data_IF_353499224991
#
_entry.id   IF_353499224991
#
_cell.length_a   1.000
_cell.length_b   1.000
_cell.length_c   1.000
_cell.angle_alpha   90.00
_cell.angle_beta   90.00
_cell.angle_gamma   90.00
#
_symmetry.space_group_name_H-M   'P 1'
#
loop_
_entity.id
_entity.type
_entity.pdbx_description
1 polymer ?
#
# COMPACT_ATOMS: atom_id res chain seq x y z
N UNK A 1 -2.11 -14.40 -12.38
CA UNK A 1 -2.51 -15.30 -11.08
C UNK A 1 -3.13 -16.27 -11.97
N UNK A 2 -2.60 -17.87 -11.45
CA UNK A 2 -3.88 -18.84 -11.34
C UNK A 2 -5.21 -18.70 -10.95
N UNK A 3 -5.80 -19.69 -11.16
CA UNK A 3 -7.95 -20.04 -9.99
C UNK A 3 -6.88 -20.70 -9.36
N UNK A 4 -7.63 -20.83 -8.26
CA UNK A 4 -8.08 -22.26 -7.47
C UNK A 4 -8.27 -23.85 -8.05
N UNK A 5 -7.19 -24.14 -6.86
CA UNK A 5 -7.55 -25.72 -7.22
C UNK A 5 -9.15 -26.16 -6.53
N UNK A 6 -9.56 -27.25 -7.04
CA UNK A 6 -10.83 -27.73 -6.49
C UNK A 6 -10.15 -28.73 -5.55
N UNK A 7 -11.81 -28.17 -4.19
CA UNK A 7 -11.34 -29.04 -2.68
C UNK A 7 -11.94 -28.07 -1.83
N UNK A 8 -11.83 -28.54 -0.44
CA UNK A 8 -12.28 -27.88 0.67
C UNK A 8 -11.46 -26.69 0.87
N UNK A 9 -9.75 -26.70 0.91
CA UNK A 9 -9.31 -25.81 0.37
C UNK A 9 -8.50 -25.55 -1.19
N UNK A 10 -8.73 -24.59 -1.14
CA UNK A 10 -8.46 -24.19 -2.88
C UNK A 10 -6.91 -23.28 -2.70
N UNK A 11 -5.99 -23.84 -3.42
CA UNK A 11 -4.55 -23.24 -3.89
C UNK A 11 -4.19 -22.67 -5.31
N UNK A 12 -3.60 -21.52 -5.23
CA UNK A 12 -3.55 -20.81 -6.31
C UNK A 12 -1.78 -20.04 -5.92
N UNK A 13 -1.58 -19.47 -7.56
CA UNK A 13 0.20 -19.50 -7.39
C UNK A 13 0.31 -18.06 -8.38
N UNK A 14 0.91 -16.82 -7.91
CA UNK A 14 0.72 -15.58 -9.32
C UNK A 14 2.59 -15.30 -9.12
N UNK A 15 2.32 -15.00 -10.07
CA UNK A 15 3.93 -14.16 -10.35
C UNK A 15 3.30 -12.62 -10.97
N UNK A 16 4.34 -12.02 -10.03
CA UNK A 16 4.14 -10.17 -10.63
C UNK A 16 6.29 -9.79 -11.16
N UNK A 17 5.63 -8.51 -11.82
CA UNK A 17 6.96 -8.07 -12.49
C UNK A 17 7.18 -6.96 -13.26
N UNK A 18 8.24 -6.20 -13.25
CA UNK A 18 7.70 -5.61 -14.28
C UNK A 18 9.92 -5.18 -14.77
N UNK A 19 9.66 -4.59 -16.24
CA UNK A 19 10.64 -4.34 -17.00
C UNK A 19 10.69 -2.98 -17.25
N UNK A 20 11.76 -2.34 -17.00
CA UNK A 20 12.25 -1.00 -17.68
C UNK A 20 13.32 -0.78 -18.52
N UNK A 21 13.23 -0.22 -19.65
CA UNK A 21 14.70 0.34 -20.50
C UNK A 21 14.40 1.78 -20.62
N UNK A 22 15.70 2.18 -20.79
CA UNK A 22 15.86 3.79 -21.07
C UNK A 22 15.90 4.21 -22.63
N UNK A 23 15.01 4.92 -23.00
CA UNK A 23 14.60 5.51 -24.48
C UNK A 23 15.55 6.80 -24.31
N UNK A 24 16.95 6.75 -25.16
CA UNK A 24 17.29 8.23 -25.51
C UNK A 24 19.02 7.84 -24.52
N UNK A 25 19.40 9.10 -24.42
CA UNK A 25 21.52 9.22 -24.12
C UNK A 25 21.63 9.85 -22.83
N UNK A 26 20.06 10.67 -22.71
CA UNK A 26 20.50 11.57 -21.15
C UNK A 26 20.43 10.41 -20.21
N UNK A 27 21.23 11.26 -19.01
CA UNK A 27 21.31 10.27 -17.58
C UNK A 27 20.31 10.85 -17.20
N UNK A 28 18.96 10.69 -16.37
CA UNK A 28 17.91 10.56 -15.60
C UNK A 28 18.45 10.41 -13.86
N UNK A 29 19.85 10.43 -13.80
CA UNK A 29 19.76 9.85 -12.16
C UNK A 29 19.58 11.52 -11.52
N UNK A 30 18.68 10.85 -10.40
CA UNK A 30 18.39 11.33 -8.88
C UNK A 30 16.74 12.03 -9.82
N UNK A 31 15.86 11.19 -11.07
CA UNK A 31 14.63 11.32 -11.12
C UNK A 31 13.43 10.31 -9.83
N UNK A 32 14.19 9.84 -9.08
CA UNK A 32 13.27 8.75 -8.05
C UNK A 32 12.72 8.05 -8.90
N UNK A 33 12.57 7.60 -10.00
CA UNK A 33 12.09 6.63 -11.35
C UNK A 33 13.03 5.59 -11.70
N UNK A 34 14.03 5.78 -11.80
CA UNK A 34 15.21 4.92 -11.85
C UNK A 34 16.03 4.27 -11.13
N UNK A 35 16.24 3.32 -10.90
CA UNK A 35 17.43 2.94 -10.01
C UNK A 35 18.68 3.24 -10.21
N UNK A 36 19.43 3.60 -9.30
CA UNK A 36 20.59 4.22 -9.09
C UNK A 36 22.05 3.31 -9.01
N UNK A 37 23.00 3.45 -9.77
CA UNK A 37 24.60 2.13 -9.60
C UNK A 37 24.80 2.72 -8.54
N UNK A 38 25.34 1.64 -7.38
CA UNK A 38 26.33 2.02 -6.53
C UNK A 38 25.48 2.45 -5.22
N UNK A 39 23.74 2.14 -5.09
CA UNK A 39 23.02 3.14 -4.32
C UNK A 39 23.14 4.57 -4.17
N UNK A 40 23.47 4.82 -5.40
CA UNK A 40 23.76 6.25 -5.55
C UNK A 40 25.10 7.13 -4.79
N UNK A 41 25.81 6.14 -4.86
CA UNK A 41 27.31 6.64 -4.65
C UNK A 41 27.77 7.16 -5.72
N UNK A 42 28.64 8.36 -5.82
CA UNK A 42 29.28 9.25 -6.93
C UNK A 42 30.49 8.32 -7.17
N UNK A 43 30.74 8.69 -8.53
CA UNK A 43 31.90 8.07 -9.40
C UNK A 43 32.95 8.81 -8.40
N UNK A 44 34.62 8.66 -9.24
CA UNK A 44 35.97 9.20 -8.77
C UNK A 44 35.85 10.39 -9.60
N UNK A 45 34.57 11.23 -10.39
CA UNK A 45 34.03 12.58 -11.18
C UNK A 45 33.14 13.07 -10.23
N UNK A 46 32.50 12.42 -9.36
CA UNK A 46 31.47 12.97 -8.61
C UNK A 46 30.04 12.85 -9.36
N UNK A 47 29.51 11.80 -10.32
CA UNK A 47 28.49 12.06 -11.11
C UNK A 47 28.16 10.65 -10.49
N UNK A 48 26.78 10.65 -10.32
CA UNK A 48 25.54 9.13 -10.27
C UNK A 48 25.06 8.83 -11.29
N UNK A 49 25.22 7.48 -11.67
CA UNK A 49 24.77 6.88 -12.56
C UNK A 49 23.71 6.10 -12.40
N UNK A 50 22.59 6.15 -13.64
CA UNK A 50 21.54 5.01 -13.71
C UNK A 50 21.26 4.25 -14.51
N UNK A 51 20.65 2.80 -13.68
CA UNK A 51 20.29 2.26 -15.03
C UNK A 51 19.63 2.50 -15.84
N UNK A 52 20.59 2.04 -16.87
CA UNK A 52 19.98 1.71 -18.67
C UNK A 52 18.30 0.73 -18.72
N UNK A 53 18.63 -0.42 -18.06
CA UNK A 53 17.70 -1.24 -18.32
C UNK A 53 17.75 -2.03 -16.54
N UNK A 54 16.23 -2.43 -15.99
CA UNK A 54 16.16 -3.33 -15.19
C UNK A 54 14.78 -3.98 -15.28
N UNK A 55 15.14 -4.82 -14.41
CA UNK A 55 13.65 -5.76 -13.83
C UNK A 55 13.23 -6.03 -12.73
N UNK A 56 12.37 -6.75 -12.12
CA UNK A 56 11.74 -6.67 -10.69
C UNK A 56 10.51 -7.51 -10.80
N UNK A 57 10.40 -8.16 -9.71
CA UNK A 57 9.74 -9.39 -9.99
C UNK A 57 9.44 -10.23 -8.48
N UNK A 58 8.62 -10.88 -8.29
CA UNK A 58 8.56 -12.01 -7.21
C UNK A 58 7.16 -12.95 -7.83
N UNK A 59 6.67 -13.87 -6.66
CA UNK A 59 5.69 -14.70 -6.50
C UNK A 59 4.86 -14.42 -5.49
N UNK A 60 3.86 -15.17 -5.70
CA UNK A 60 2.68 -14.97 -4.93
C UNK A 60 2.25 -16.84 -4.80
N UNK A 61 2.19 -16.64 -3.49
CA UNK A 61 1.09 -18.17 -3.13
C UNK A 61 -0.14 -18.02 -2.67
N UNK A 62 -1.12 -18.66 -2.85
CA UNK A 62 -2.55 -18.14 -2.13
C UNK A 62 -3.34 -19.92 -1.26
N UNK A 63 -4.05 -19.46 -0.72
CA UNK A 63 -5.05 -20.57 -0.45
C UNK A 63 -6.97 -19.74 0.43
N UNK A 64 -7.49 -20.32 -0.23
CA UNK A 64 -8.93 -20.38 0.41
C UNK A 64 -9.29 -21.23 0.57
N UNK A 65 -10.48 -20.88 1.83
CA UNK A 65 -10.94 -21.90 2.30
C UNK A 65 -12.35 -20.70 2.78
N UNK A 66 -13.75 -21.70 2.32
CA UNK A 66 -14.92 -20.82 2.15
C UNK A 66 -14.59 -19.36 1.78
N UNK A 67 -15.17 -18.62 2.46
CA UNK A 67 -14.96 -17.38 1.92
C UNK A 67 -13.38 -15.89 2.47
N UNK A 68 -12.59 -17.26 2.78
CA UNK A 68 -11.39 -16.55 3.65
C UNK A 68 -10.16 -16.99 2.93
N UNK A 69 -9.60 -16.09 2.49
CA UNK A 69 -8.03 -15.91 1.59
C UNK A 69 -7.23 -15.99 2.05
N UNK A 70 -5.92 -16.40 2.49
CA UNK A 70 -4.38 -15.77 2.62
C UNK A 70 -3.12 -15.58 1.32
N UNK A 71 -2.97 -14.89 1.13
CA UNK A 71 -1.74 -14.67 0.10
C UNK A 71 -0.64 -14.63 0.99
N UNK A 72 0.37 -15.03 0.28
CA UNK A 72 2.06 -14.74 0.85
C UNK A 72 2.89 -14.85 -0.62
N UNK A 73 3.83 -13.54 -0.12
CA UNK A 73 4.21 -13.46 -1.26
C UNK A 73 4.72 -11.24 -1.53
N UNK A 74 4.84 -11.63 -2.99
CA UNK A 74 5.30 -10.32 -3.28
C UNK A 74 3.98 -9.44 -3.72
N UNK A 75 3.69 -8.53 -3.58
CA UNK A 75 2.23 -7.69 -3.97
C UNK A 75 1.97 -6.37 -3.87
N UNK A 76 1.12 -5.94 -4.19
CA UNK A 76 0.42 -4.73 -4.73
C UNK A 76 -0.51 -4.80 -3.66
N UNK A 77 -0.48 -3.50 -3.00
CA UNK A 77 -1.32 -3.22 -1.81
C UNK A 77 -2.32 -1.66 -1.72
N UNK A 78 -3.46 -1.84 -1.71
CA UNK A 78 -4.38 -1.01 -1.92
C UNK A 78 -4.87 -0.91 -0.25
N UNK A 79 -4.70 -0.96 0.82
CA UNK A 79 -4.95 -0.44 2.09
C UNK A 79 -4.88 0.75 2.65
N UNK A 80 -5.97 1.16 3.30
CA UNK A 80 -6.20 2.66 3.87
C UNK A 80 -4.81 3.30 4.68
N UNK A 81 -4.22 1.77 5.28
CA UNK A 81 -2.88 2.45 6.34
C UNK A 81 -1.96 1.85 5.55
N UNK A 82 -2.27 1.27 4.56
CA UNK A 82 -0.57 0.94 3.92
C UNK A 82 -1.24 0.18 2.37
N UNK A 83 -0.10 1.37 1.90
CA UNK A 83 -0.65 1.18 0.40
C UNK A 83 0.14 1.55 -0.49
N UNK A 84 0.74 0.82 -1.35
CA UNK A 84 1.91 1.04 -2.42
C UNK A 84 1.40 1.92 -3.11
N UNK A 85 2.99 2.43 -3.28
CA UNK A 85 3.17 3.87 -4.33
C UNK A 85 3.26 3.32 -5.55
N UNK A 86 1.88 4.26 -6.58
CA UNK A 86 1.52 3.91 -7.74
C UNK A 86 1.73 4.70 -8.65
N UNK A 87 2.37 6.01 -7.85
CA UNK A 87 2.48 7.18 -8.49
C UNK A 87 3.86 7.50 -9.38
N UNK A 88 4.80 6.64 -9.79
CA UNK A 88 5.52 6.31 -9.93
C UNK A 88 5.83 5.53 -11.26
N UNK A 89 6.30 5.43 -12.06
CA UNK A 89 6.63 4.59 -13.25
C UNK A 89 6.39 2.94 -12.93
N UNK A 90 6.51 2.24 -12.32
CA UNK A 90 6.19 0.97 -11.45
C UNK A 90 5.98 1.49 -9.91
N UNK A 91 5.19 0.21 -9.97
CA UNK A 91 4.29 0.15 -8.40
C UNK A 91 5.84 -0.35 -7.68
N UNK A 92 5.36 0.35 -6.27
CA UNK A 92 5.95 -0.26 -5.30
C UNK A 92 5.76 -1.56 -4.46
N UNK A 93 6.64 -2.41 -4.44
CA UNK A 93 6.22 -4.07 -3.90
C UNK A 93 6.09 -4.41 -2.57
N UNK A 94 5.36 -5.01 -1.71
CA UNK A 94 5.53 -5.62 -0.35
C UNK A 94 5.39 -6.73 -0.66
N UNK A 95 6.33 -7.29 0.42
CA UNK A 95 6.36 -9.31 0.51
C UNK A 95 5.92 -9.52 2.17
N UNK A 96 5.02 -10.49 1.82
CA UNK A 96 4.20 -10.28 3.28
C UNK A 96 3.07 -11.83 2.99
N UNK A 97 2.73 -11.70 4.50
CA UNK A 97 1.23 -12.13 4.45
C UNK A 97 -0.11 -11.72 4.38
N UNK A 98 -1.00 -11.62 3.43
CA UNK A 98 -2.52 -10.97 3.96
C UNK A 98 -3.62 -11.86 3.77
N UNK A 99 -4.30 -11.80 5.04
CA UNK A 99 -5.91 -12.41 5.00
C UNK A 99 -6.64 -11.91 4.56
N UNK A 100 -7.61 -12.09 3.86
CA UNK A 100 -9.04 -10.78 3.63
C UNK A 100 -10.08 -12.29 3.94
N UNK A 101 -10.95 -12.04 4.66
CA UNK A 101 -12.25 -12.82 5.07
C UNK A 101 -13.94 -12.07 4.66
N UNK A 102 -14.42 -12.93 4.39
CA UNK A 102 -15.83 -12.37 4.11
C UNK A 102 -16.93 -13.49 4.72
N UNK A 103 -16.13 -14.57 5.59
CA UNK A 103 -17.31 -15.55 6.23
C UNK A 103 -18.55 -15.02 6.97
N UNK A 104 -18.64 -13.46 7.43
CA UNK A 104 -19.34 -13.06 7.89
C UNK A 104 -20.14 -12.11 7.49
N UNK A 105 -21.58 -12.03 7.19
CA UNK A 105 -21.84 -11.52 5.83
C UNK A 105 -22.33 -9.93 6.36
N UNK A 106 -21.86 -9.18 5.15
CA UNK A 106 -21.73 -7.74 5.24
C UNK A 106 -20.27 -6.78 5.98
N UNK A 107 -19.60 -8.29 6.13
CA UNK A 107 -18.34 -7.85 6.71
C UNK A 107 -17.12 -8.07 6.34
N UNK A 108 -15.96 -7.48 5.80
CA UNK A 108 -15.09 -7.87 5.40
C UNK A 108 -13.94 -7.67 6.64
N UNK A 109 -13.13 -8.49 6.40
CA UNK A 109 -11.84 -8.23 7.97
C UNK A 109 -10.40 -8.67 7.03
N UNK A 110 -9.84 -7.85 7.04
CA UNK A 110 -8.40 -7.75 6.44
C UNK A 110 -7.46 -7.72 8.34
N UNK A 111 -6.22 -8.91 7.84
CA UNK A 111 -4.96 -8.93 8.51
C UNK A 111 -4.09 -9.06 8.07
N UNK A 112 -2.64 -8.47 7.65
CA UNK A 112 -1.46 -8.89 7.25
C UNK A 112 -0.14 -8.34 8.11
N UNK A 113 0.97 -9.17 7.40
CA UNK A 113 2.11 -8.78 8.27
C UNK A 113 2.95 -8.74 7.20
N UNK A 114 3.81 -7.69 6.73
CA UNK A 114 4.47 -7.45 5.40
C UNK A 114 6.22 -6.83 6.66
N UNK A 115 7.30 -7.76 5.74
CA UNK A 115 8.32 -7.59 6.72
C UNK A 115 9.09 -7.31 5.42
N UNK A 116 9.31 -6.61 3.95
CA UNK A 116 9.68 -6.37 3.04
C UNK A 116 9.25 -5.59 1.98
N UNK A 117 9.68 -4.14 1.68
CA UNK A 117 9.38 -3.64 0.57
C UNK A 117 10.36 -3.16 -0.39
N UNK A 118 9.89 -2.78 -1.81
CA UNK A 118 10.91 -2.45 -2.82
C UNK A 118 9.81 -1.38 -3.94
N UNK A 119 10.21 -0.07 -3.27
CA UNK A 119 10.13 0.92 -3.51
C UNK A 119 10.33 0.66 -5.50
N UNK A 120 9.73 2.35 -6.43
CA UNK A 120 10.07 1.87 -7.83
C UNK A 120 11.41 1.72 -8.28
N UNK A 121 11.96 2.40 -7.47
CA UNK A 121 13.90 2.90 -8.15
C UNK A 121 14.27 2.37 -7.47
N UNK A 122 14.08 0.90 -6.84
CA UNK A 122 14.62 -0.08 -6.26
C UNK A 122 15.24 -1.55 -6.78
N UNK A 123 15.80 -2.19 -6.96
CA UNK A 123 16.26 -3.53 -7.67
C UNK A 123 16.19 -4.74 -6.72
N UNK A 124 16.85 -4.34 -5.92
CA UNK A 124 16.42 -5.32 -4.40
C UNK A 124 15.63 -4.98 -3.48
N UNK A 125 14.81 -5.61 -2.82
CA UNK A 125 14.13 -5.64 -1.74
C UNK A 125 14.52 -4.69 -0.24
N UNK A 126 14.30 -3.73 0.37
CA UNK A 126 14.87 -3.76 1.44
C UNK A 126 15.58 -2.51 1.20
N UNK A 127 16.15 -2.24 -0.15
CA UNK A 127 17.43 -1.43 -0.31
C UNK A 127 17.03 0.03 -0.77
N UNK A 128 16.73 0.73 0.04
CA UNK A 128 16.92 1.73 -0.32
C UNK A 128 18.38 3.14 -0.51
N UNK A 129 18.90 3.87 -0.66
CA UNK A 129 19.76 5.10 -0.65
C UNK A 129 20.30 5.16 0.76
N UNK A 130 19.46 5.02 1.71
CA UNK A 130 19.97 5.21 3.15
C UNK A 130 19.58 3.73 3.88
N UNK A 131 19.55 2.79 3.43
CA UNK A 131 19.12 1.31 4.13
C UNK A 131 18.11 1.47 4.92
N UNK A 132 17.13 1.73 4.93
CA UNK A 132 16.24 2.39 5.75
C UNK A 132 14.17 1.31 5.00
N UNK A 133 15.24 -0.09 4.71
CA UNK A 133 14.08 -0.74 4.29
C UNK A 133 12.81 -0.68 5.22
N UNK A 134 11.98 -1.53 4.74
CA UNK A 134 10.61 -1.95 6.04
C UNK A 134 11.04 -3.21 6.81
N UNK A 135 11.08 -2.59 7.94
CA UNK A 135 11.39 -3.84 8.84
C UNK A 135 10.21 -4.98 9.34
N UNK A 136 9.38 -4.15 9.61
CA UNK A 136 7.83 -4.87 9.99
C UNK A 136 6.54 -4.12 9.68
N UNK A 137 5.74 -3.87 9.06
CA UNK A 137 3.98 -3.75 9.17
C UNK A 137 2.87 -4.86 9.62
N UNK A 138 2.63 -4.05 10.79
CA UNK A 138 1.04 -5.29 10.70
C UNK A 138 -0.25 -4.60 10.60
N UNK A 139 -0.81 -4.67 9.65
CA UNK A 139 -2.01 -4.35 9.28
C UNK A 139 -3.52 -5.13 9.86
N UNK A 140 -4.18 -4.31 10.41
CA UNK A 140 -5.44 -5.64 10.72
C UNK A 140 -6.69 -4.35 10.24
N UNK A 141 -7.70 -4.81 9.82
CA UNK A 141 -8.96 -3.75 9.31
C UNK A 141 -10.31 -4.76 9.38
N UNK A 142 -11.15 -3.59 9.30
CA UNK A 142 -12.88 -4.08 9.06
C UNK A 142 -13.23 -3.06 8.53
N UNK A 143 -14.38 -3.91 7.35
CA UNK A 143 -15.05 -3.53 6.66
C UNK A 143 -16.16 -3.65 6.32
N UNK A 144 -17.76 -2.64 7.70
CA UNK A 144 -18.91 -3.16 7.80
C UNK A 144 -20.32 -2.61 6.97
N UNK A 145 -20.77 -3.36 6.01
CA UNK A 145 -22.41 -2.68 5.09
C UNK A 145 -23.81 -2.56 6.39
N UNK A 146 -24.09 -1.54 6.43
CA UNK A 146 -24.88 -2.15 8.00
C UNK A 146 -25.71 -2.03 6.81
N UNK A 147 -26.25 -0.85 5.56
CA UNK A 147 -27.63 -1.11 4.76
C UNK A 147 -26.85 -1.07 3.40
N UNK A 148 -27.64 -0.87 2.10
CA UNK A 148 -27.03 -0.39 0.91
C UNK A 148 -26.47 1.13 1.18
N UNK A 149 -27.04 1.93 1.74
CA UNK A 149 -27.20 3.33 2.18
C UNK A 149 -25.73 3.85 3.16
N UNK A 150 -25.03 2.72 4.03
CA UNK A 150 -24.52 3.18 5.20
C UNK A 150 -23.56 1.99 5.16
N UNK A 151 -22.38 2.69 5.10
CA UNK A 151 -21.20 1.74 5.37
C UNK A 151 -19.86 3.11 6.06
N UNK A 152 -18.90 1.26 7.07
CA UNK A 152 -18.01 1.91 7.70
C UNK A 152 -16.86 1.02 8.00
N UNK A 153 -15.80 1.78 8.12
CA UNK A 153 -14.31 0.60 7.92
C UNK A 153 -13.82 1.45 9.04
N UNK A 154 -12.74 0.80 9.71
CA UNK A 154 -11.33 0.76 10.46
C UNK A 154 -10.65 -0.04 10.33
N UNK A 155 -9.63 0.58 9.75
CA UNK A 155 -7.86 0.00 9.86
C UNK A 155 -7.29 0.50 10.85
N UNK A 156 -6.11 -0.69 11.38
CA UNK A 156 -4.91 -0.26 11.99
C UNK A 156 -3.37 -0.47 11.20
N UNK A 157 -2.64 0.13 11.60
CA UNK A 157 -1.10 -0.08 11.22
C UNK A 157 0.33 -0.03 12.30
N UNK A 158 0.69 -1.30 12.74
CA UNK A 158 1.97 -0.96 13.58
C UNK A 158 3.36 -1.41 12.30
N UNK A 159 4.16 -0.34 12.23
CA UNK A 159 5.14 -0.34 11.36
C UNK A 159 6.24 0.14 12.27
N UNK A 160 6.98 -1.32 12.86
CA UNK A 160 7.91 -1.14 13.34
C UNK A 160 9.55 0.14 12.93
N UNK A 161 9.39 0.81 14.01
CA UNK A 161 10.71 1.74 14.25
C UNK A 161 9.83 2.93 12.84
N UNK A 162 8.60 3.26 12.71
CA UNK A 162 8.52 3.86 11.97
C UNK A 162 7.39 4.50 12.51
N UNK A 163 5.97 3.86 13.27
CA UNK A 163 4.49 4.65 12.88
C UNK A 163 3.70 3.63 13.47
N UNK A 164 2.56 4.33 14.33
CA UNK A 164 1.38 3.70 14.43
C UNK A 164 0.38 4.55 14.06
N UNK A 165 -0.79 3.74 13.02
CA UNK A 165 -1.78 4.42 11.99
C UNK A 165 -2.77 4.09 12.28
N UNK A 166 -3.68 4.79 12.70
CA UNK A 166 -5.35 4.13 12.61
C UNK A 166 -6.32 4.82 11.57
N UNK A 167 -6.99 4.45 11.07
CA UNK A 167 -7.76 5.29 9.87
C UNK A 167 -9.53 4.97 10.29
N UNK A 168 -10.27 5.44 10.27
CA UNK A 168 -12.11 5.41 10.37
C UNK A 168 -12.59 5.80 8.68
N UNK A 169 -13.63 5.64 8.22
CA UNK A 169 -14.23 5.80 7.73
C UNK A 169 -16.04 5.71 7.48
N UNK A 170 -16.82 6.84 7.15
CA UNK A 170 -17.96 6.65 7.31
C UNK A 170 -18.69 7.43 6.00
N UNK A 171 -19.18 5.98 5.02
CA UNK A 171 -19.62 6.65 3.94
C UNK A 171 -21.48 6.51 3.96
N UNK A 172 -22.10 7.43 3.77
CA UNK A 172 -23.55 7.62 4.21
C UNK A 172 -23.93 7.97 2.99
N UNK A 173 -24.64 7.29 1.96
CA UNK A 173 -25.53 7.95 0.83
C UNK A 173 -27.18 8.50 1.25
N UNK A 174 -27.56 9.48 1.31
CA UNK A 174 -28.83 9.74 1.56
C UNK A 174 -29.64 9.34 0.32
N UNK A 175 -30.69 8.65 0.36
CA UNK A 175 -31.65 8.64 -1.40
C UNK A 175 -32.82 10.52 -1.27
N UNK A 176 -32.67 10.80 -1.98
CA UNK A 176 -33.62 11.70 -2.77
C UNK A 176 -34.64 11.59 -3.78
N UNK A 177 -35.37 12.29 -3.71
CA UNK A 177 -36.61 12.30 -4.98
C UNK A 177 -35.89 12.42 -6.50
N UNK A 178 -36.33 11.93 -7.58
CA UNK A 178 -36.30 11.88 -8.29
C UNK A 178 -34.56 10.97 -8.65
N UNK A 179 -35.02 10.01 -8.31
CA UNK A 179 -33.39 8.87 -8.39
C UNK A 179 -31.97 9.57 -8.08
N UNK A 180 -32.12 10.58 -7.69
CA UNK A 180 -30.99 11.55 -7.02
C UNK A 180 -30.68 10.84 -5.48
N UNK A 181 -29.53 11.30 -5.61
CA UNK A 181 -28.78 11.06 -4.08
C UNK A 181 -27.56 12.17 -3.78
N UNK A 182 -27.92 12.20 -2.09
CA UNK A 182 -26.37 12.94 -1.64
C UNK A 182 -25.54 11.96 -0.91
N UNK A 183 -24.45 11.55 -1.35
CA UNK A 183 -23.16 11.10 -0.43
C UNK A 183 -22.40 12.38 0.37
N UNK A 184 -22.57 11.09 1.67
CA UNK A 184 -21.48 12.00 2.46
C UNK A 184 -20.02 10.63 2.94
N UNK A 185 -18.84 11.35 2.91
CA UNK A 185 -17.65 10.65 3.23
C UNK A 185 -16.85 11.41 3.99
N UNK A 186 -17.24 10.18 5.37
CA UNK A 186 -15.93 11.29 6.43
C UNK A 186 -14.81 10.14 6.60
N UNK A 187 -13.69 10.66 6.36
CA UNK A 187 -12.81 9.82 6.78
C UNK A 187 -11.66 10.79 7.77
N UNK A 188 -10.59 9.65 9.02
CA UNK A 188 -10.13 10.48 9.76
C UNK A 188 -8.91 9.56 10.22
N UNK A 189 -7.74 10.22 10.11
CA UNK A 189 -6.46 9.37 10.37
C UNK A 189 -6.14 10.10 11.68
N UNK A 190 -5.70 9.16 12.42
CA UNK A 190 -4.53 9.18 13.69
C UNK A 190 -3.12 8.48 13.34
N UNK A 191 -2.20 9.52 13.28
CA UNK A 191 -0.61 8.60 13.10
C UNK A 191 0.43 9.16 14.43
N UNK A 192 0.94 8.37 14.67
CA UNK A 192 2.13 8.29 15.73
C UNK A 192 3.22 8.16 15.30
N UNK A 193 4.07 9.01 15.24
CA UNK A 193 6.07 8.49 15.14
C UNK A 193 6.39 7.91 15.90
N UNK A 194 7.40 6.59 15.93
CA UNK A 194 8.15 5.95 16.71
C UNK A 194 9.65 7.27 17.08
N UNK A 195 10.37 6.99 18.14
CA UNK A 195 11.20 7.81 18.74
C UNK A 195 12.46 7.36 17.67
N UNK A 196 11.98 6.07 16.88
CA UNK A 196 13.62 5.97 15.69
C UNK A 196 12.89 6.76 14.17
N UNK A 197 11.71 7.13 14.12
CA UNK A 197 11.27 7.64 13.07
C UNK A 197 12.30 8.65 12.40
N UNK A 198 12.92 9.19 13.53
CA UNK A 198 14.18 10.32 12.75
C UNK A 198 15.09 10.05 11.91
N UNK A 199 15.20 8.66 11.70
CA UNK A 199 16.21 7.75 10.45
C UNK A 199 15.52 8.00 9.40
N UNK A 200 14.75 8.26 9.42
CA UNK A 200 13.62 8.20 7.72
C UNK A 200 13.50 9.37 7.08
N UNK A 201 13.95 10.54 8.39
CA UNK A 201 13.51 11.73 7.40
C UNK A 201 15.14 12.68 7.73
N UNK A 202 15.56 13.10 6.52
CA UNK A 202 16.53 13.99 5.96
C UNK A 202 15.89 15.53 6.02
N UNK A 203 15.22 15.90 7.06
CA UNK A 203 14.60 16.83 7.42
C UNK A 203 15.82 17.15 8.88
N UNK A 204 15.89 18.14 9.32
CA UNK A 204 16.43 18.38 11.14
C UNK A 204 15.19 18.33 11.79
N UNK A 205 13.84 18.38 11.72
CA UNK A 205 12.69 18.01 12.09
C UNK A 205 12.83 17.09 12.90
N UNK A 206 12.65 16.68 14.38
CA UNK A 206 12.33 15.33 14.99
C UNK A 206 11.46 14.92 15.46
N UNK A 207 11.10 13.94 14.85
CA UNK A 207 9.40 13.16 14.43
C UNK A 207 9.04 12.01 15.70
N UNK A 208 9.79 12.20 16.59
CA UNK A 208 9.74 11.31 17.78
C UNK A 208 8.89 11.82 18.75
N UNK A 209 8.01 10.88 18.73
CA UNK A 209 6.52 10.85 19.30
C UNK A 209 5.40 12.05 18.87
N UNK A 210 5.78 12.52 18.14
CA UNK A 210 4.88 13.32 17.07
C UNK A 210 3.39 13.22 16.84
N UNK A 211 2.73 13.65 16.69
CA UNK A 211 1.17 12.99 16.53
C UNK A 211 0.45 13.78 15.27
N UNK A 212 0.43 13.17 14.28
CA UNK A 212 -0.67 14.10 13.25
C UNK A 212 -2.24 13.45 13.12
N UNK A 213 -2.88 14.04 13.36
CA UNK A 213 -4.56 14.14 12.73
C UNK A 213 -5.12 14.71 12.00
N UNK A 214 -5.82 13.91 11.00
CA UNK A 214 -5.72 13.99 9.55
C UNK A 214 -7.41 14.03 9.77
N UNK A 215 -8.47 15.09 9.44
CA UNK A 215 -10.22 14.27 8.88
C UNK A 215 -10.42 15.08 7.76
N UNK A 216 -10.96 14.22 7.15
CA UNK A 216 -11.59 14.89 5.59
C UNK A 216 -12.91 14.79 5.48
N UNK A 217 -14.19 15.56 5.14
CA UNK A 217 -15.44 15.47 4.80
C UNK A 217 -15.48 15.52 2.99
N UNK A 218 -16.14 15.04 2.24
CA UNK A 218 -16.20 14.83 1.09
C UNK A 218 -18.08 14.63 0.96
N UNK A 219 -18.12 15.61 -0.03
CA UNK A 219 -19.67 15.36 -0.29
C UNK A 219 -20.48 15.21 -1.58
N UNK A 220 -21.01 14.02 -2.49
CA UNK A 220 -21.28 14.31 -4.29
C UNK A 220 -22.73 14.31 -4.34
N UNK A 221 -23.66 15.05 -5.03
CA UNK A 221 -24.58 14.88 -5.29
C UNK A 221 -24.89 14.45 -6.67
N UNK A 222 -25.68 13.20 -6.36
CA UNK A 222 -25.82 12.20 -8.12
C UNK A 222 -26.92 12.82 -8.48
N UNK A 223 -27.19 13.40 -9.53
CA UNK A 223 -28.54 13.75 -10.44
C UNK A 223 -28.90 11.79 -11.07
N UNK A 224 -30.07 11.91 -10.86
CA UNK A 224 -30.88 10.53 -11.59
C UNK A 224 -30.80 10.85 -12.86
N UNK A 225 -30.17 9.88 -13.60
CA UNK A 225 -30.08 9.65 -14.63
C UNK A 225 -31.61 10.38 -15.96
N UNK A 226 -31.15 10.99 -16.97
CA UNK A 226 -32.19 11.55 -17.78
C UNK A 226 -32.09 10.67 -19.06
#
# INVERSE_FOLDING_TARGET
>A
ESGYTQGIVGFGVGVIGDGSFKLGKNNHAGNQMIPLHNDGDKDANGHVDAYDHWGRGGGIVKARISNTEVRYGTQVLDLPVLASNTGRMVPEYFTGTLLTSHEIKNLEIVAGKFTKNQMSDQIKTDADVNGNGLDRAIVWGAKYKFDDNLNASYYGLDSKNALERHYVNVNFKQPLANDSSLTYDLSAYHTKFDEAANTYSQTTDNLSDRKNDIWALSTAYNTGAH
#
